data_IF_269869066147
#
_entry.id   IF_269869066147
#
_cell.length_a   1.000
_cell.length_b   1.000
_cell.length_c   1.000
_cell.angle_alpha   90.00
_cell.angle_beta   90.00
_cell.angle_gamma   90.00
#
_symmetry.space_group_name_H-M   'P 1'
#
loop_
_entity.id
_entity.type
_entity.pdbx_description
1 polymer ?
#
# COMPACT_ATOMS: atom_id res chain seq x y z
N UNK A 1 27.35 9.91 -16.35
CA UNK A 1 25.97 9.75 -17.23
C UNK A 1 24.57 9.63 -16.25
N UNK A 2 23.49 10.98 -16.62
CA UNK A 2 22.84 11.06 -15.90
C UNK A 2 21.70 9.88 -16.64
N UNK A 3 20.92 9.14 -15.73
CA UNK A 3 19.56 8.53 -16.23
C UNK A 3 18.42 9.17 -16.59
N UNK A 4 18.48 8.65 -17.77
CA UNK A 4 17.29 9.05 -18.55
C UNK A 4 16.12 8.16 -18.59
N UNK A 5 14.80 8.69 -18.22
CA UNK A 5 13.54 8.11 -17.69
C UNK A 5 12.27 8.91 -18.81
N UNK A 6 11.86 7.38 -19.21
CA UNK A 6 10.35 8.28 -19.88
C UNK A 6 9.34 9.13 -19.21
N UNK A 7 8.98 8.35 -18.08
CA UNK A 7 8.08 8.84 -17.13
C UNK A 7 8.66 8.58 -15.60
N UNK A 8 7.75 9.84 -14.91
CA UNK A 8 8.48 10.16 -13.05
C UNK A 8 7.22 10.54 -12.70
N UNK A 9 6.80 8.79 -11.77
CA UNK A 9 6.02 9.05 -11.08
C UNK A 9 6.29 9.19 -9.99
N UNK A 10 5.47 10.15 -8.74
CA UNK A 10 6.06 10.58 -7.52
C UNK A 10 4.83 10.38 -6.61
N UNK A 11 5.21 9.68 -5.45
CA UNK A 11 4.15 8.31 -4.26
C UNK A 11 4.13 6.77 -4.90
N UNK A 12 3.89 6.46 -3.77
CA UNK A 12 3.91 4.96 -3.68
C UNK A 12 2.03 4.85 -3.35
N UNK A 13 1.15 5.39 -3.64
CA UNK A 13 -0.38 5.26 -3.82
C UNK A 13 -0.38 4.02 -4.66
N UNK A 14 -2.36 3.45 -4.52
CA UNK A 14 -2.85 1.88 -5.25
C UNK A 14 -2.90 3.00 -6.99
N UNK A 15 -3.08 3.87 -6.90
CA UNK A 15 -3.33 5.06 -8.04
C UNK A 15 -2.13 4.83 -8.75
N UNK A 16 -0.86 5.46 -8.66
CA UNK A 16 0.14 5.64 -8.90
C UNK A 16 1.40 4.06 -9.50
N UNK A 17 0.63 3.22 -8.31
CA UNK A 17 1.49 2.34 -8.51
C UNK A 17 0.63 0.93 -9.80
N UNK A 18 -0.51 1.14 -10.25
CA UNK A 18 -0.99 1.13 -11.13
C UNK A 18 -0.81 1.35 -12.07
N UNK A 19 -0.87 2.67 -12.45
CA UNK A 19 -0.24 3.52 -13.53
C UNK A 19 1.12 3.03 -13.98
N UNK A 20 1.97 3.10 -12.96
CA UNK A 20 3.54 3.30 -13.04
C UNK A 20 4.01 1.55 -13.46
N UNK A 21 2.58 0.78 -13.28
CA UNK A 21 2.74 -0.94 -13.62
C UNK A 21 2.35 -1.00 -15.56
N UNK A 22 1.29 -0.27 -15.37
CA UNK A 22 0.72 -0.13 -16.57
C UNK A 22 1.82 0.32 -17.84
N UNK A 23 2.37 1.34 -17.54
CA UNK A 23 3.21 1.97 -18.17
C UNK A 23 4.66 1.61 -18.41
N UNK A 24 5.14 0.70 -17.58
CA UNK A 24 5.99 -0.10 -17.89
C UNK A 24 5.80 -1.37 -18.67
N UNK A 25 5.06 -2.25 -18.72
CA UNK A 25 4.14 -3.27 -19.52
C UNK A 25 3.87 -2.37 -20.44
N UNK A 26 3.84 -0.80 -21.22
CA UNK A 26 3.68 -0.30 -22.45
C UNK A 26 5.00 0.10 -22.98
N UNK A 27 6.08 -0.42 -22.73
CA UNK A 27 7.69 -0.18 -23.16
C UNK A 27 8.02 1.14 -22.52
N UNK A 28 7.81 1.64 -21.23
CA UNK A 28 8.26 3.00 -21.40
C UNK A 28 9.68 2.58 -20.01
N UNK A 29 10.48 3.26 -19.52
CA UNK A 29 11.44 3.33 -18.85
C UNK A 29 10.89 3.92 -17.64
N UNK A 30 10.21 3.54 -16.35
CA UNK A 30 9.66 4.49 -15.38
C UNK A 30 10.49 4.57 -14.11
N UNK A 31 10.46 5.79 -13.79
CA UNK A 31 11.56 6.04 -12.60
C UNK A 31 10.28 6.03 -11.35
N UNK A 32 10.13 5.29 -10.26
CA UNK A 32 8.93 5.39 -9.29
C UNK A 32 9.61 5.76 -8.22
N UNK A 33 9.33 6.67 -7.36
CA UNK A 33 10.01 7.23 -6.32
C UNK A 33 8.80 7.72 -5.27
N UNK A 34 9.51 7.90 -3.85
CA UNK A 34 7.98 8.41 -3.06
C UNK A 34 9.06 8.93 -1.78
N UNK A 35 8.86 10.11 -1.44
CA UNK A 35 9.03 10.69 -0.26
C UNK A 35 9.08 9.93 1.46
N UNK A 36 8.05 9.36 1.74
CA UNK A 36 7.89 8.77 2.34
C UNK A 36 9.23 7.70 2.38
N UNK A 37 8.90 6.81 3.75
CA UNK A 37 10.30 5.52 3.97
C UNK A 37 9.27 4.34 3.78
N UNK A 38 7.90 4.79 3.99
CA UNK A 38 7.13 3.32 3.76
C UNK A 38 6.10 3.89 2.37
N UNK A 39 5.40 2.68 1.89
CA UNK A 39 4.65 2.41 0.63
C UNK A 39 3.32 3.01 1.02
N UNK A 40 2.72 3.00 -0.25
CA UNK A 40 0.85 3.34 0.19
C UNK A 40 1.09 4.77 0.06
N UNK A 41 1.39 5.84 0.69
CA UNK A 41 0.97 7.12 0.98
C UNK A 41 -0.21 7.26 1.69
N UNK A 42 -1.33 8.31 1.68
CA UNK A 42 -2.15 8.29 2.11
C UNK A 42 -2.86 6.61 2.30
N UNK A 43 -2.60 5.77 1.55
CA UNK A 43 -3.36 4.54 1.96
C UNK A 43 -2.44 3.65 2.22
N UNK A 44 -1.22 4.04 3.12
CA UNK A 44 -0.41 3.05 3.77
C UNK A 44 -0.94 2.00 4.97
N UNK A 45 -0.09 1.28 4.75
CA UNK A 45 -0.74 0.24 5.65
C UNK A 45 0.04 -0.09 6.91
N UNK A 46 -0.35 0.29 8.02
CA UNK A 46 0.93 0.47 9.14
C UNK A 46 0.84 -1.20 10.01
N UNK A 47 2.26 -1.19 10.15
CA UNK A 47 2.54 -2.60 10.66
C UNK A 47 3.65 -2.11 11.44
N UNK A 48 4.16 -2.27 13.01
CA UNK A 48 3.38 -3.18 14.09
C UNK A 48 2.84 -2.53 14.34
N UNK A 49 1.47 -2.99 15.43
CA UNK A 49 0.35 -1.89 15.80
C UNK A 49 0.77 -0.65 16.75
N UNK A 50 2.30 -1.34 17.51
CA UNK A 50 2.74 0.41 18.15
C UNK A 50 2.84 1.44 17.00
N UNK A 51 3.28 1.36 15.96
CA UNK A 51 3.53 2.36 15.09
C UNK A 51 1.74 3.40 15.00
N UNK A 52 1.13 2.08 14.52
CA UNK A 52 -0.47 3.03 14.57
C UNK A 52 -0.46 3.56 15.57
N UNK A 53 -0.63 3.00 17.05
CA UNK A 53 -0.96 4.39 18.17
C UNK A 53 -0.03 5.32 18.30
N UNK A 54 1.21 5.04 17.48
CA UNK A 54 2.18 5.86 17.57
C UNK A 54 1.80 7.62 16.63
N UNK A 55 1.07 6.73 15.51
CA UNK A 55 1.11 8.06 14.40
C UNK A 55 -0.56 8.69 14.66
N UNK A 56 -0.95 8.29 15.85
CA UNK A 56 -2.34 8.46 16.55
C UNK A 56 -2.26 9.14 17.42
N UNK A 57 -1.26 9.24 18.31
CA UNK A 57 -0.87 9.89 19.57
C UNK A 57 -1.60 9.54 20.71
N UNK A 58 -1.56 8.10 20.50
CA UNK A 58 -2.68 7.53 21.44
C UNK A 58 -1.99 6.70 22.54
N UNK A 59 -2.41 5.93 23.46
CA UNK A 59 -2.33 5.57 24.61
C UNK A 59 -1.80 3.81 24.10
N UNK A 60 -0.06 2.93 23.75
CA UNK A 60 0.03 2.35 23.51
C UNK A 60 -1.08 0.68 23.30
N UNK A 61 -0.85 -0.03 22.58
CA UNK A 61 -1.77 -1.63 22.65
C UNK A 61 -1.76 -2.51 23.89
N UNK A 62 -3.41 -2.74 24.30
CA UNK A 62 -3.76 -2.97 25.54
C UNK A 62 -2.53 -4.93 25.10
N UNK A 63 -2.21 -5.24 26.02
CA UNK A 63 -1.69 -6.41 26.88
C UNK A 63 -2.24 -7.61 26.31
N UNK A 64 -3.91 -7.55 26.12
CA UNK A 64 -4.91 -8.45 25.79
C UNK A 64 -4.86 -8.38 23.94
N UNK A 65 -4.17 -7.59 23.48
CA UNK A 65 -4.02 -8.19 21.74
C UNK A 65 -2.88 -8.87 21.41
N UNK A 66 -3.33 -9.51 20.06
CA UNK A 66 -1.76 -9.93 19.75
C UNK A 66 -0.55 -9.26 19.50
N UNK A 67 0.39 -9.85 19.66
CA UNK A 67 1.65 -9.13 19.06
C UNK A 67 1.57 -7.90 18.10
N UNK A 68 2.23 -6.85 18.14
CA UNK A 68 1.54 -5.78 17.06
C UNK A 68 2.46 -6.57 15.77
N UNK A 69 3.19 -7.56 15.51
CA UNK A 69 3.80 -7.46 13.72
C UNK A 69 2.87 -8.88 13.86
N UNK A 70 1.57 -9.13 14.22
CA UNK A 70 0.40 -9.81 13.19
C UNK A 70 -0.57 -9.04 12.83
N UNK A 71 -0.61 -7.38 12.96
CA UNK A 71 -1.10 -6.36 12.62
C UNK A 71 -0.72 -6.25 11.38
N UNK A 72 -1.50 -5.56 10.12
CA UNK A 72 -1.43 -4.71 9.14
C UNK A 72 -2.66 -4.33 8.94
N UNK A 73 -2.58 -2.78 9.41
CA UNK A 73 -3.98 -1.78 9.13
C UNK A 73 -4.18 -0.80 8.36
N UNK A 74 -4.39 -0.65 7.43
CA UNK A 74 -4.87 0.02 6.08
C UNK A 74 -5.17 1.48 6.75
N UNK A 75 -4.70 2.18 6.57
CA UNK A 75 -5.44 3.83 7.02
C UNK A 75 -6.81 3.86 6.09
N UNK A 76 -6.57 3.58 4.62
CA UNK A 76 -8.26 3.49 4.24
C UNK A 76 -8.13 2.15 3.31
N UNK A 77 -8.89 1.67 3.64
CA UNK A 77 -9.47 0.24 3.37
C UNK A 77 -10.45 0.64 2.09
N UNK A 78 -10.09 -0.56 1.15
CA UNK A 78 -11.21 -0.59 0.57
C UNK A 78 -11.37 -2.03 -0.12
N UNK A 79 -12.19 -2.45 -0.51
CA UNK A 79 -12.52 -3.76 -0.95
C UNK A 79 -12.88 -4.03 -2.78
N UNK A 80 -12.06 -4.45 -3.52
CA UNK A 80 -11.66 -4.99 -4.54
C UNK A 80 -13.64 -6.11 -4.91
N UNK A 81 -14.47 -5.67 -6.09
CA UNK A 81 -15.72 -5.94 -6.42
C UNK A 81 -15.28 -7.27 -7.45
N UNK A 82 -15.84 -8.49 -7.10
CA UNK A 82 -15.63 -9.64 -8.05
C UNK A 82 -16.54 -9.75 -8.61
N UNK A 83 -16.36 -9.97 -10.34
CA UNK A 83 -17.91 -10.13 -11.07
C UNK A 83 -17.98 -11.37 -10.48
N UNK A 84 -19.75 -11.77 -10.56
CA UNK A 84 -20.56 -13.13 -10.41
C UNK A 84 -19.29 -14.43 -9.51
N UNK A 85 -19.96 -15.26 -9.66
CA UNK A 85 -19.48 -16.45 -8.72
C UNK A 85 -18.47 -17.05 -9.06
N UNK A 86 -17.44 -16.25 -8.78
CA UNK A 86 -15.94 -17.12 -8.35
C UNK A 86 -16.59 -17.76 -6.82
N UNK A 87 -16.90 -17.33 -5.97
CA UNK A 87 -16.87 -17.96 -4.23
C UNK A 87 -18.48 -18.92 -4.13
N UNK A 88 -19.32 -19.63 -5.06
CA UNK A 88 -19.77 -20.83 -5.03
C UNK A 88 -18.87 -21.78 -5.33
N UNK A 89 -17.57 -22.30 -4.37
CA UNK A 89 -16.84 -23.64 -4.36
C UNK A 89 -18.29 -24.33 -4.82
N UNK A 90 -17.94 -25.38 -5.34
CA UNK A 90 -19.36 -26.76 -6.03
C UNK A 90 -19.01 -27.39 -3.97
N UNK A 91 -20.68 -27.17 -3.84
CA UNK A 91 -21.21 -27.90 -2.67
C UNK A 91 -22.26 -28.33 -3.36
#
# INVERSE_FOLDING_TARGET
RMQEYDIIVLGTGFKECVLSGLMSLSGKKVLHIDRNPFYGGESASISPLEELYKKFKVPGPAKSMRPGKEWNIDLIPKFFLLPGPALCGNH
#
